data_IF_811965580213
#
_entry.id   IF_811965580213
#
_cell.length_a   1.000
_cell.length_b   1.000
_cell.length_c   1.000
_cell.angle_alpha   90.00
_cell.angle_beta   90.00
_cell.angle_gamma   90.00
#
_symmetry.space_group_name_H-M   'P 1'
#
loop_
_entity.id
_entity.type
_entity.pdbx_description
1 polymer ?
#
# COMPACT_ATOMS: atom_id res chain seq x y z
N UNK A 1 7.39 22.45 19.28
CA UNK A 1 7.96 21.57 19.84
C UNK A 1 9.37 21.02 19.10
N UNK A 2 10.36 20.79 19.42
CA UNK A 2 11.64 20.58 19.11
C UNK A 2 11.51 19.19 18.64
N UNK A 3 11.33 18.69 17.44
CA UNK A 3 11.67 17.79 16.50
C UNK A 3 13.25 17.49 16.61
N UNK A 4 13.75 16.05 16.89
CA UNK A 4 14.65 16.00 17.10
C UNK A 4 15.22 15.34 15.92
N UNK A 5 14.50 14.56 15.33
CA UNK A 5 14.81 14.15 14.39
C UNK A 5 14.30 14.90 12.70
N UNK A 6 14.36 15.40 12.18
CA UNK A 6 13.99 16.26 10.95
C UNK A 6 13.89 15.62 9.73
N UNK A 7 14.24 14.51 9.74
CA UNK A 7 14.69 13.48 8.61
C UNK A 7 13.78 12.39 8.42
N UNK A 8 13.14 12.55 9.72
CA UNK A 8 12.34 11.23 10.05
C UNK A 8 11.14 11.51 9.68
N UNK A 9 10.57 10.35 9.19
CA UNK A 9 9.16 10.54 9.29
C UNK A 9 8.41 9.53 10.65
N UNK A 10 7.65 10.18 11.10
CA UNK A 10 7.32 9.04 12.46
C UNK A 10 5.67 9.07 12.14
N UNK A 11 4.97 7.61 12.60
CA UNK A 11 4.18 7.15 12.60
C UNK A 11 3.29 6.39 13.86
N UNK A 12 2.43 6.77 14.32
CA UNK A 12 2.34 6.35 15.52
C UNK A 12 1.36 5.26 15.23
N UNK A 13 1.60 3.86 15.82
CA UNK A 13 0.54 2.42 15.63
C UNK A 13 -0.46 2.78 16.95
N UNK A 14 -2.09 2.42 16.22
CA UNK A 14 -2.91 2.53 17.14
C UNK A 14 -3.25 1.05 17.22
N UNK A 15 -3.60 0.25 18.67
CA UNK A 15 -4.37 -0.96 18.91
C UNK A 15 -5.78 -0.29 19.32
N UNK A 16 -6.73 -1.80 19.04
CA UNK A 16 -7.71 -1.96 19.87
C UNK A 16 -8.02 -1.26 21.12
N UNK A 17 -6.80 -1.43 21.60
CA UNK A 17 -6.29 -1.65 23.52
C UNK A 17 -6.24 -0.49 23.76
N UNK A 18 -5.58 0.21 22.77
CA UNK A 18 -5.50 2.12 23.17
C UNK A 18 -6.77 2.43 23.15
N UNK A 19 -7.63 2.28 22.02
CA UNK A 19 -8.67 2.71 21.76
C UNK A 19 -9.85 2.82 22.48
N UNK A 20 -9.94 1.21 23.60
CA UNK A 20 -10.73 1.14 24.70
C UNK A 20 -10.52 1.79 25.89
N UNK A 21 -9.41 1.83 25.94
CA UNK A 21 -8.69 2.86 27.23
C UNK A 21 -9.31 4.27 26.94
N UNK A 22 -8.79 4.85 26.12
CA UNK A 22 -9.63 6.43 25.43
C UNK A 22 -11.05 6.30 25.73
N UNK A 23 -12.16 5.20 25.29
CA UNK A 23 -13.22 5.24 25.43
C UNK A 23 -13.50 4.90 26.88
N UNK A 24 -12.91 4.33 27.37
CA UNK A 24 -12.82 4.05 29.31
C UNK A 24 -12.78 5.43 29.84
N UNK A 25 -12.11 6.52 29.30
CA UNK A 25 -11.38 7.78 29.78
C UNK A 25 -10.46 7.28 30.98
N UNK A 26 -9.58 6.84 30.18
CA UNK A 26 -8.58 6.38 31.01
C UNK A 26 -7.52 7.62 30.75
N UNK A 27 -7.11 8.26 31.75
CA UNK A 27 -6.46 9.50 31.76
C UNK A 27 -5.23 9.46 31.36
N UNK A 28 -3.89 8.71 31.13
CA UNK A 28 -2.97 8.50 30.64
C UNK A 28 -3.09 7.86 29.08
N UNK A 29 -3.85 7.43 28.69
CA UNK A 29 -4.31 7.38 27.46
C UNK A 29 -4.69 8.88 26.65
N UNK A 30 -6.10 9.51 27.19
CA UNK A 30 -6.47 10.65 26.93
C UNK A 30 -4.81 11.79 26.56
N UNK A 31 -4.15 11.41 27.85
CA UNK A 31 -3.46 12.42 27.90
C UNK A 31 -2.35 12.42 26.67
N UNK A 32 -1.97 11.22 26.77
CA UNK A 32 -0.91 10.89 25.27
C UNK A 32 -1.81 11.12 24.13
N UNK A 33 -3.21 11.00 24.23
CA UNK A 33 -3.75 11.10 22.37
C UNK A 33 -4.06 12.71 22.58
N UNK A 34 -4.21 13.29 23.41
CA UNK A 34 -4.20 15.16 23.39
C UNK A 34 -2.80 15.77 22.81
N UNK A 35 -2.19 14.96 22.81
CA UNK A 35 -0.72 15.05 22.68
C UNK A 35 0.24 14.79 21.55
N UNK A 36 -0.29 13.48 21.06
CA UNK A 36 -0.33 13.32 19.47
C UNK A 36 -0.71 14.20 18.79
N UNK A 37 -2.38 14.42 18.66
CA UNK A 37 -3.58 15.12 18.10
C UNK A 37 -2.68 16.49 18.05
N UNK A 38 -2.24 17.40 19.26
CA UNK A 38 -1.52 18.57 19.11
C UNK A 38 -0.25 18.85 18.50
N UNK A 39 -0.07 17.69 18.97
CA UNK A 39 1.64 17.38 17.79
C UNK A 39 1.41 17.57 16.14
N UNK A 40 0.20 16.83 15.71
CA UNK A 40 -0.01 16.47 14.20
C UNK A 40 -0.64 17.66 14.08
N UNK A 41 -1.02 18.48 15.17
CA UNK A 41 -1.82 19.77 14.38
C UNK A 41 -0.90 20.46 13.92
N UNK A 42 0.14 20.81 14.86
CA UNK A 42 0.88 21.70 15.20
C UNK A 42 2.23 21.48 13.89
N UNK A 43 2.42 20.09 13.67
CA UNK A 43 3.74 19.96 12.80
C UNK A 43 3.53 19.04 11.40
N UNK A 44 2.10 18.48 11.11
CA UNK A 44 1.51 17.60 10.34
C UNK A 44 1.69 15.75 10.48
N UNK A 45 2.76 16.02 11.29
CA UNK A 45 3.33 14.46 12.02
C UNK A 45 3.01 14.46 13.54
N UNK A 46 2.73 13.46 14.46
CA UNK A 46 2.98 12.01 13.43
C UNK A 46 2.00 11.50 12.62
N UNK A 47 1.93 10.49 11.04
CA UNK A 47 1.01 9.84 10.78
C UNK A 47 0.44 8.62 11.67
N UNK A 48 -1.12 8.44 11.72
CA UNK A 48 -1.54 7.27 12.44
C UNK A 48 -1.63 6.33 11.77
N UNK A 49 -1.52 4.69 12.30
CA UNK A 49 -2.05 3.94 11.76
C UNK A 49 -3.32 3.01 12.97
N UNK A 50 -3.75 2.66 12.53
CA UNK A 50 -4.80 1.97 13.26
C UNK A 50 -4.67 0.31 13.02
N UNK A 51 -3.89 -0.44 13.52
CA UNK A 51 -3.29 -1.33 13.67
C UNK A 51 -4.43 -2.55 13.20
N UNK A 52 -5.03 -2.53 14.38
CA UNK A 52 -6.28 -3.86 14.33
C UNK A 52 -7.34 -3.56 12.81
N UNK A 53 -7.32 -2.37 12.56
CA UNK A 53 -8.71 -1.97 11.31
C UNK A 53 -7.98 -2.57 10.31
N UNK A 54 -6.56 -2.73 9.74
CA UNK A 54 -5.74 -2.46 8.84
C UNK A 54 -5.24 -4.60 8.89
N UNK A 55 -5.05 -4.66 9.70
CA UNK A 55 -5.24 -6.30 9.90
C UNK A 55 -6.86 -6.98 10.07
N UNK A 56 -8.21 -6.55 10.42
CA UNK A 56 -9.34 -7.14 9.78
C UNK A 56 -9.21 -7.35 8.48
N UNK A 57 -8.90 -6.51 7.79
CA UNK A 57 -9.01 -6.33 6.17
C UNK A 57 -7.70 -7.11 5.18
N UNK A 58 -6.97 -8.20 6.32
CA UNK A 58 -5.66 -8.40 5.41
C UNK A 58 -5.94 -9.41 4.32
N UNK A 59 -5.31 -9.28 2.98
CA UNK A 59 -5.73 -10.27 2.41
C UNK A 59 -5.22 -12.15 2.65
N UNK A 60 -6.39 -12.86 2.04
CA UNK A 60 -6.46 -14.10 2.53
C UNK A 60 -4.97 -15.04 2.58
N UNK A 61 -3.85 -14.39 1.54
CA UNK A 61 -2.68 -15.07 1.74
C UNK A 61 -1.81 -14.77 3.08
N UNK A 62 -1.91 -13.73 3.41
CA UNK A 62 -1.75 -13.02 4.77
C UNK A 62 -2.64 -13.83 6.11
N UNK A 63 -3.79 -14.16 6.28
CA UNK A 63 -4.76 -14.83 7.13
C UNK A 63 -4.03 -16.07 7.50
N UNK A 64 -3.80 -16.92 5.97
CA UNK A 64 -3.01 -17.97 5.97
C UNK A 64 -1.92 -18.62 6.45
N UNK A 65 -0.92 -17.37 6.44
CA UNK A 65 0.41 -17.71 6.72
C UNK A 65 0.82 -16.46 8.11
N UNK A 66 0.12 -16.42 8.78
CA UNK A 66 -0.44 -15.51 10.01
C UNK A 66 0.85 -14.23 9.94
N UNK A 67 0.30 -13.87 8.60
CA UNK A 67 0.97 -12.48 8.47
C UNK A 67 0.58 -11.11 9.38
N UNK A 68 0.94 -10.06 9.72
CA UNK A 68 0.72 -9.19 10.28
C UNK A 68 1.18 -7.91 9.49
N UNK A 69 0.41 -6.96 9.22
CA UNK A 69 0.98 -5.73 9.13
C UNK A 69 1.07 -4.95 10.65
N UNK A 70 2.72 -4.16 11.04
CA UNK A 70 3.33 -3.85 11.98
C UNK A 70 2.90 -2.02 11.87
N UNK A 71 3.34 -1.79 10.38
CA UNK A 71 3.99 -0.67 10.23
C UNK A 71 3.26 -0.26 8.59
N UNK A 72 3.51 1.05 8.14
CA UNK A 72 3.30 1.68 7.17
C UNK A 72 4.37 2.35 6.31
N UNK A 73 4.60 2.75 5.18
CA UNK A 73 5.64 3.61 4.24
C UNK A 73 5.04 4.85 4.72
N UNK A 74 6.13 6.17 4.20
CA UNK A 74 5.81 7.32 4.78
C UNK A 74 4.61 7.60 3.75
N UNK A 75 4.11 7.56 3.01
CA UNK A 75 3.05 7.95 2.09
C UNK A 75 1.44 7.53 2.73
N UNK A 76 1.76 6.45 3.96
CA UNK A 76 0.67 5.42 4.52
C UNK A 76 -0.17 4.92 3.66
N UNK A 77 0.37 4.58 1.88
CA UNK A 77 -1.02 3.56 1.54
C UNK A 77 -0.28 1.83 1.25
N UNK A 78 0.88 1.92 1.87
CA UNK A 78 1.68 0.44 2.28
C UNK A 78 0.91 -0.30 3.29
N UNK A 79 0.39 -1.39 2.95
CA UNK A 79 0.31 -2.12 3.98
C UNK A 79 0.56 -3.41 4.02
N UNK A 80 2.06 -4.03 4.04
CA UNK A 80 2.42 -4.99 3.48
C UNK A 80 3.07 -5.38 5.07
N UNK A 81 2.92 -6.81 5.50
CA UNK A 81 3.65 -6.82 6.68
C UNK A 81 5.29 -6.85 6.66
N UNK A 82 5.34 -7.13 7.92
CA UNK A 82 7.00 -6.44 8.77
C UNK A 82 6.52 -7.31 10.27
N UNK A 83 8.18 -8.19 10.53
CA UNK A 83 8.27 -8.36 11.61
C UNK A 83 9.85 -8.17 11.67
N UNK A 84 10.52 -9.31 12.32
CA UNK A 84 11.80 -8.47 12.84
C UNK A 84 12.88 -8.91 11.94
N UNK A 85 12.45 -10.27 11.22
CA UNK A 85 13.49 -10.91 9.90
C UNK A 85 12.93 -10.31 8.51
N UNK A 86 11.81 -9.37 8.45
CA UNK A 86 11.51 -9.12 7.02
C UNK A 86 11.39 -7.71 7.21
N UNK A 87 11.51 -6.59 6.29
CA UNK A 87 10.89 -5.39 5.97
C UNK A 87 10.32 -4.76 4.56
N UNK A 88 9.45 -4.72 4.55
CA UNK A 88 9.04 -4.22 3.14
C UNK A 88 9.59 -3.28 1.99
N UNK A 89 9.20 -3.01 0.88
CA UNK A 89 9.46 -2.20 -0.21
C UNK A 89 8.22 -2.72 -1.03
N UNK A 90 8.28 -0.91 -1.67
CA UNK A 90 7.30 -0.29 -2.40
C UNK A 90 8.05 -0.49 -4.19
N UNK A 91 7.23 -1.19 -4.94
CA UNK A 91 7.15 -1.38 -6.44
C UNK A 91 5.89 -0.77 -6.60
N UNK A 92 5.94 0.32 -7.66
CA UNK A 92 4.64 1.00 -7.52
C UNK A 92 4.56 1.56 -8.28
N UNK A 93 3.50 1.35 -9.42
CA UNK A 93 3.33 1.89 -10.59
C UNK A 93 1.81 2.77 -11.06
N UNK A 94 1.54 3.71 -12.15
CA UNK A 94 0.03 4.15 -12.02
C UNK A 94 -0.42 4.27 -13.23
N UNK A 95 -1.59 3.59 -14.22
CA UNK A 95 -1.82 3.44 -15.19
C UNK A 95 -2.70 5.17 -15.44
N UNK A 96 -2.59 5.94 -16.48
CA UNK A 96 -3.07 7.17 -16.79
C UNK A 96 -4.71 6.90 -17.07
N UNK A 97 -6.03 7.08 -16.55
CA UNK A 97 -7.10 6.90 -16.68
C UNK A 97 -7.84 8.15 -17.46
N UNK A 98 -6.71 9.40 -17.48
CA UNK A 98 -7.12 10.52 -18.79
C UNK A 98 -7.21 9.70 -20.15
N UNK A 99 -6.14 8.51 -20.27
CA UNK A 99 -5.60 8.72 -21.90
C UNK A 99 -6.38 6.76 -21.71
N UNK A 100 -7.25 6.35 -20.95
CA UNK A 100 -8.05 5.17 -20.83
C UNK A 100 -8.55 4.61 -22.28
N UNK A 101 -9.25 5.44 -23.00
CA UNK A 101 -9.80 4.74 -24.61
C UNK A 101 -8.48 4.76 -25.33
N UNK A 102 -6.89 5.42 -24.78
CA UNK A 102 -6.38 4.86 -26.18
C UNK A 102 -5.34 3.83 -25.61
N UNK A 103 -5.11 3.15 -24.55
CA UNK A 103 -4.94 1.61 -23.80
C UNK A 103 -5.58 0.70 -23.48
N UNK A 104 -7.00 0.87 -23.32
CA UNK A 104 -7.80 0.33 -22.79
C UNK A 104 -7.97 -1.74 -23.50
N UNK A 105 -7.62 -1.56 -25.13
CA UNK A 105 -7.71 -2.94 -25.68
C UNK A 105 -6.21 -3.13 -26.01
N UNK A 106 -5.28 -2.77 -25.20
CA UNK A 106 -3.92 -3.28 -25.02
C UNK A 106 -3.36 -3.81 -24.16
N UNK A 107 -2.10 -4.31 -24.47
CA UNK A 107 -1.24 -5.41 -23.42
C UNK A 107 -0.81 -4.27 -22.26
N UNK A 108 -1.00 -3.10 -21.97
CA UNK A 108 -0.56 -2.20 -21.14
C UNK A 108 -0.52 -2.75 -19.65
N UNK A 109 -1.50 -3.12 -19.01
CA UNK A 109 -1.43 -3.77 -18.02
C UNK A 109 -0.99 -5.09 -17.66
N UNK A 110 -0.66 -6.14 -18.16
CA UNK A 110 0.00 -7.01 -18.32
C UNK A 110 1.32 -6.30 -19.05
N UNK A 111 1.78 -5.64 -19.47
CA UNK A 111 3.77 -4.86 -19.81
C UNK A 111 3.55 -4.26 -18.54
N UNK A 112 3.05 -3.65 -17.38
CA UNK A 112 2.82 -2.84 -16.41
C UNK A 112 3.53 -4.08 -15.36
N UNK A 113 2.38 -5.22 -15.22
CA UNK A 113 2.79 -5.95 -14.35
C UNK A 113 4.45 -6.73 -14.45
N UNK A 114 4.83 -7.08 -15.69
CA UNK A 114 6.03 -7.70 -16.29
C UNK A 114 6.80 -6.85 -15.81
N UNK A 115 6.99 -5.01 -15.99
CA UNK A 115 7.82 -4.28 -16.08
C UNK A 115 7.87 -3.95 -14.45
N UNK A 116 7.37 -4.17 -13.44
CA UNK A 116 7.22 -4.29 -11.78
C UNK A 116 7.86 -5.22 -11.54
N UNK A 117 7.56 -6.24 -12.07
CA UNK A 117 8.28 -7.91 -11.60
C UNK A 117 9.38 -7.88 -11.84
N UNK A 118 10.29 -7.13 -13.02
CA UNK A 118 11.63 -6.84 -13.59
C UNK A 118 12.21 -6.02 -12.37
N UNK A 119 11.79 -5.28 -12.12
CA UNK A 119 12.21 -3.83 -11.12
C UNK A 119 12.33 -4.75 -9.95
N UNK A 120 11.69 -6.03 -9.19
CA UNK A 120 11.53 -6.22 -8.25
C UNK A 120 12.77 -7.40 -8.21
N UNK A 121 12.70 -7.56 -9.40
CA UNK A 121 13.52 -9.19 -9.79
C UNK A 121 15.38 -8.21 -9.58
N UNK A 122 15.46 -7.17 -10.31
CA UNK A 122 16.64 -6.71 -10.22
C UNK A 122 16.78 -5.92 -8.72
N UNK A 123 15.86 -5.44 -7.74
CA UNK A 123 16.23 -5.31 -6.22
C UNK A 123 16.80 -6.41 -5.61
N UNK A 124 16.00 -7.50 -6.13
CA UNK A 124 16.41 -8.69 -4.97
C UNK A 124 17.82 -9.32 -5.77
N UNK A 125 17.80 -9.15 -6.90
CA UNK A 125 19.61 -9.08 -7.43
C UNK A 125 20.96 -8.25 -6.80
N UNK A 126 20.37 -7.10 -7.01
CA UNK A 126 21.00 -6.01 -6.23
C UNK A 126 21.11 -6.21 -4.65
N UNK A 127 20.52 -6.67 -4.17
CA UNK A 127 20.25 -6.55 -2.58
C UNK A 127 21.13 -7.94 -1.88
N UNK A 128 21.06 -8.67 -2.58
CA UNK A 128 21.65 -9.94 -2.43
C UNK A 128 22.97 -9.98 -1.56
N UNK A 129 23.20 -10.22 -0.49
CA UNK A 129 24.93 -10.45 0.03
C UNK A 129 24.57 -8.80 1.02
N UNK A 130 23.81 -8.27 0.72
CA UNK A 130 24.37 -6.62 1.67
C UNK A 130 23.35 -6.99 3.05
N UNK A 131 24.54 -6.66 4.02
CA UNK A 131 23.92 -6.89 5.23
C UNK A 131 22.77 -5.71 5.63
N UNK A 132 22.74 -4.34 5.22
CA UNK A 132 22.05 -3.36 5.67
C UNK A 132 20.35 -3.80 4.96
N UNK A 133 20.63 -4.70 4.00
CA UNK A 133 19.16 -4.56 3.15
C UNK A 133 18.87 -6.03 3.61
N UNK A 134 19.07 -6.88 4.22
CA UNK A 134 18.84 -8.54 4.26
C UNK A 134 17.41 -8.61 4.95
N UNK A 135 17.28 -8.05 5.60
CA UNK A 135 15.20 -7.91 6.01
C UNK A 135 14.73 -7.62 5.03
N UNK A 136 14.84 -6.49 4.23
CA UNK A 136 14.25 -5.69 2.44
C UNK A 136 14.56 -7.40 1.51
N UNK A 137 15.71 -7.63 1.64
CA UNK A 137 15.71 -8.74 0.50
C UNK A 137 14.91 -9.83 0.61
N UNK A 138 14.67 -10.11 1.54
CA UNK A 138 14.23 -11.74 2.71
C UNK A 138 12.24 -11.12 1.87
N UNK A 139 11.86 -9.94 2.58
CA UNK A 139 10.66 -9.36 2.31
C UNK A 139 10.50 -9.84 0.64
N UNK A 140 11.33 -8.51 -0.25
CA UNK A 140 11.38 -8.89 -1.48
C UNK A 140 11.39 -10.55 -2.57
N UNK A 141 11.76 -11.30 -1.84
CA UNK A 141 12.23 -12.71 -2.50
C UNK A 141 10.96 -13.35 -2.31
N UNK A 142 10.66 -13.65 -0.95
CA UNK A 142 8.91 -14.02 -0.64
C UNK A 142 8.32 -13.24 -0.95
N UNK A 143 7.83 -12.55 -1.18
CA UNK A 143 6.86 -11.51 -1.12
C UNK A 143 6.17 -10.97 -2.70
N UNK A 144 7.29 -10.77 -3.19
CA UNK A 144 6.98 -10.00 -4.68
C UNK A 144 5.93 -9.06 -4.92
N UNK A 145 5.60 -8.37 -3.91
CA UNK A 145 4.53 -7.41 -3.54
C UNK A 145 4.85 -6.08 -5.04
N UNK A 146 3.93 -6.56 -5.55
CA UNK A 146 3.70 -5.34 -6.83
C UNK A 146 2.12 -4.53 -6.23
N UNK A 147 2.71 -3.08 -7.09
CA UNK A 147 1.31 -2.26 -6.77
C UNK A 147 1.15 -1.24 -8.05
N UNK A 148 0.21 -1.63 -8.81
CA UNK A 148 -0.37 -1.10 -10.03
C UNK A 148 -1.46 -0.06 -9.54
N UNK A 149 -1.85 1.01 -10.14
CA UNK A 149 -2.09 1.85 -9.02
C UNK A 149 -2.59 2.69 -10.37
N UNK A 150 -3.82 4.21 -9.97
CA UNK A 150 -4.38 4.63 -11.28
C UNK A 150 -4.35 6.12 -11.22
N UNK A 151 -3.89 7.39 -11.73
CA UNK A 151 -4.15 8.60 -11.82
C UNK A 151 -4.88 9.28 -12.65
N UNK A 152 -5.86 10.20 -12.94
CA UNK A 152 -6.32 10.47 -13.74
C UNK A 152 -7.43 9.86 -13.73
N UNK A 153 -8.18 9.31 -12.34
CA UNK A 153 -9.78 9.50 -12.78
C UNK A 153 -10.96 10.90 -12.53
N UNK A 154 -10.88 11.62 -12.05
CA UNK A 154 -11.31 12.91 -12.14
C UNK A 154 -11.48 12.78 -13.32
N UNK A 155 -10.44 13.26 -14.24
CA UNK A 155 -10.04 13.91 -15.53
C UNK A 155 -11.09 12.80 -16.36
N UNK A 156 -10.93 11.48 -16.16
CA UNK A 156 -11.55 10.63 -16.92
C UNK A 156 -12.96 11.00 -16.75
N UNK A 157 -13.71 11.03 -15.86
CA UNK A 157 -15.14 11.20 -15.25
C UNK A 157 -15.52 12.47 -16.59
N UNK A 158 -14.60 13.76 -16.31
CA UNK A 158 -14.72 15.00 -16.88
C UNK A 158 -15.05 14.28 -18.33
N UNK A 159 -14.08 13.68 -18.73
CA UNK A 159 -13.97 13.60 -20.36
C UNK A 159 -15.36 12.67 -20.80
N UNK A 160 -16.05 11.72 -19.82
CA UNK A 160 -17.11 10.93 -19.76
C UNK A 160 -18.52 12.14 -19.35
N UNK A 161 -18.17 13.61 -19.26
CA UNK A 161 -19.07 14.07 -18.55
C UNK A 161 -20.12 13.54 -17.53
N UNK A 162 -19.57 12.79 -16.28
CA UNK A 162 -19.71 12.24 -15.15
C UNK A 162 -19.70 12.64 -13.99
N UNK A 163 -20.78 13.16 -13.28
CA UNK A 163 -20.45 14.01 -11.52
C UNK A 163 -19.66 12.64 -10.93
N UNK A 164 -18.67 13.17 -9.92
CA UNK A 164 -17.79 12.12 -9.25
C UNK A 164 -18.53 11.40 -8.62
N UNK A 165 -20.16 11.62 -7.99
CA UNK A 165 -21.06 10.78 -7.22
C UNK A 165 -21.78 10.17 -7.64
N UNK A 166 -21.71 10.29 -9.05
CA UNK A 166 -22.70 9.21 -9.87
C UNK A 166 -23.19 7.97 -9.66
N UNK A 167 -23.98 7.27 -9.93
CA UNK A 167 -24.05 5.69 -9.61
C UNK A 167 -23.17 4.92 -10.78
N UNK A 168 -23.38 6.57 -12.35
CA UNK A 168 -22.57 5.70 -13.47
C UNK A 168 -21.04 5.73 -12.87
N UNK A 169 -20.53 6.72 -12.31
CA UNK A 169 -18.93 6.77 -12.06
C UNK A 169 -18.83 5.72 -11.15
N UNK A 170 -19.99 4.67 -10.36
CA UNK A 170 -19.19 3.76 -9.16
C UNK A 170 -19.82 2.42 -10.24
N UNK A 171 -20.43 2.78 -11.35
CA UNK A 171 -20.55 1.69 -12.41
C UNK A 171 -18.86 1.61 -12.95
N UNK A 172 -18.14 2.53 -13.61
CA UNK A 172 -17.03 2.88 -13.82
C UNK A 172 -15.70 2.11 -13.58
N UNK A 173 -16.07 2.55 -11.75
CA UNK A 173 -14.80 2.02 -10.95
C UNK A 173 -15.24 0.52 -10.98
N UNK A 174 -16.25 0.18 -10.42
CA UNK A 174 -16.13 -1.73 -10.67
C UNK A 174 -15.48 -2.26 -12.15
N UNK A 175 -16.38 -1.65 -13.44
CA UNK A 175 -15.90 -2.11 -14.34
C UNK A 175 -14.25 -2.00 -15.00
N UNK A 176 -13.96 -0.59 -14.85
CA UNK A 176 -12.13 -0.24 -14.96
C UNK A 176 -10.89 -1.49 -14.26
N UNK A 177 -11.63 -1.32 -12.77
CA UNK A 177 -10.87 -1.90 -11.89
C UNK A 177 -11.13 -3.57 -11.90
N UNK A 178 -12.30 -4.36 -12.14
CA UNK A 178 -12.07 -5.55 -12.52
C UNK A 178 -11.34 -5.99 -13.73
N UNK A 179 -11.30 -5.12 -14.79
CA UNK A 179 -10.65 -5.17 -15.81
C UNK A 179 -9.11 -5.38 -15.46
N UNK A 180 -8.51 -4.21 -14.90
CA UNK A 180 -7.40 -4.19 -14.34
C UNK A 180 -6.90 -5.39 -13.85
N UNK A 181 -7.76 -5.26 -12.64
CA UNK A 181 -7.35 -6.87 -11.42
C UNK A 181 -7.46 -7.88 -12.41
N UNK A 182 -8.32 -8.04 -12.91
CA UNK A 182 -8.46 -9.29 -13.67
C UNK A 182 -6.93 -9.90 -14.41
N UNK A 183 -6.58 -8.69 -15.34
CA UNK A 183 -5.36 -8.95 -16.29
C UNK A 183 -3.86 -8.98 -15.47
N UNK A 184 -4.12 -8.14 -14.31
CA UNK A 184 -2.57 -8.31 -13.69
C UNK A 184 -2.34 -9.32 -12.54
N UNK A 185 -3.96 -10.50 -12.31
CA UNK A 185 -3.82 -11.51 -11.25
C UNK A 185 -3.39 -12.40 -12.27
N UNK A 186 -4.19 -12.77 -13.93
CA UNK A 186 -3.47 -13.54 -14.66
C UNK A 186 -1.96 -13.50 -15.04
N UNK A 187 -1.51 -12.11 -15.45
CA UNK A 187 0.03 -12.10 -15.87
C UNK A 187 0.92 -12.75 -14.74
N UNK A 188 0.56 -12.02 -13.51
CA UNK A 188 1.20 -12.52 -12.33
C UNK A 188 1.48 -14.08 -11.81
N UNK A 189 -0.10 -14.62 -12.75
CA UNK A 189 -0.05 -16.43 -12.29
C UNK A 189 0.96 -16.85 -13.62
N UNK A 190 1.20 -15.92 -14.83
CA UNK A 190 1.85 -16.33 -15.93
C UNK A 190 3.60 -16.19 -15.27
N UNK A 191 3.97 -15.08 -14.91
CA UNK A 191 5.26 -15.07 -14.45
C UNK A 191 5.60 -16.00 -13.37
N UNK A 192 4.64 -17.01 -12.43
CA UNK A 192 5.02 -17.42 -11.80
C UNK A 192 5.26 -19.60 -12.22
N UNK A 193 4.65 -19.04 -13.18
CA UNK A 193 4.36 -19.99 -14.22
C UNK A 193 6.26 -19.89 -15.05
N UNK A 194 6.55 -19.26 -15.55
CA UNK A 194 7.66 -18.91 -16.46
C UNK A 194 8.88 -19.08 -15.58
N UNK A 195 9.38 -18.52 -14.28
CA UNK A 195 10.26 -18.35 -13.39
C UNK A 195 10.37 -18.90 -11.98
N UNK A 196 9.13 -19.72 -12.29
CA UNK A 196 8.98 -20.70 -10.49
C UNK A 196 8.59 -19.68 -9.77
N UNK A 197 7.71 -20.52 -8.51
CA UNK A 197 7.78 -19.32 -7.10
C UNK A 197 8.66 -20.15 -6.37
#
# INVERSE_FOLDING_TARGET
PNRQCLNLHQCVVIDDAFMKRLHDRDSEAMSLWLDILKTRVETGEPYIMFKDNVNKDNPLAYAMNNLNVSMTNICTEITLHTDEEHSFICCLSSLNLAKYDEWKDTDVVETAIRFLDGVMQEFIDKSNGKDSLIRTHRHAQKGRALGLGVMGWHSFLQKKNLPFNSISSTAWTHTLFSDIRQKAEATSRELAQEYGE
#
